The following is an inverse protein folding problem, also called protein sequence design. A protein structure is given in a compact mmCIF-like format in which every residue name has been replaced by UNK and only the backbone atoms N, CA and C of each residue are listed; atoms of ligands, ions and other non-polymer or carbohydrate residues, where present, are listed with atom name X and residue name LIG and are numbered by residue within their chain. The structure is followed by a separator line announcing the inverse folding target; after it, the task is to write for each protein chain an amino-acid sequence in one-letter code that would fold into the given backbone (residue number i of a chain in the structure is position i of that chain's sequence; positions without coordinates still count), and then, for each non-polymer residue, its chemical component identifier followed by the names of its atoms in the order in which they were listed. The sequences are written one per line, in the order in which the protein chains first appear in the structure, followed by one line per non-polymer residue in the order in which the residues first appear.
data_IF_822323563809
#
_entry.id   IF_822323563809
#
_cell.length_a   1.000
_cell.length_b   1.000
_cell.length_c   1.000
_cell.angle_alpha   90.00
_cell.angle_beta   90.00
_cell.angle_gamma   90.00
#
_symmetry.space_group_name_H-M   'P 1'
#
loop_
_entity.id
_entity.type
_entity.pdbx_description
1 polymer ?
#
# COMPACT_ATOMS: atom_id res chain seq x y z
N UNK A 1 -12.94 -0.55 66.50
CA UNK A 1 -12.76 -0.21 65.62
C UNK A 1 -13.96 -0.17 64.58
N UNK A 2 -14.44 0.94 64.53
CA UNK A 2 -15.74 1.77 63.45
C UNK A 2 -16.08 0.89 62.45
N UNK A 3 -16.94 0.11 61.83
CA UNK A 3 -17.48 -0.20 60.61
C UNK A 3 -18.34 1.31 60.16
N UNK A 4 -17.39 1.55 58.24
CA UNK A 4 -18.18 2.65 57.62
C UNK A 4 -19.00 1.54 56.58
N UNK A 5 -20.44 1.41 56.36
CA UNK A 5 -21.13 1.06 55.18
C UNK A 5 -21.45 2.00 54.48
N UNK A 6 -21.33 2.25 53.61
CA UNK A 6 -21.63 3.11 52.26
C UNK A 6 -22.71 2.72 51.67
N UNK A 7 -24.06 3.50 51.48
CA UNK A 7 -24.93 3.12 50.48
C UNK A 7 -25.19 3.68 49.10
N UNK A 8 -26.03 2.45 48.51
CA UNK A 8 -26.14 3.47 46.84
C UNK A 8 -27.32 3.60 47.23
N UNK A 9 -27.10 5.17 46.39
CA UNK A 9 -28.25 5.73 46.06
C UNK A 9 -28.53 5.34 44.50
N UNK A 10 -30.02 4.83 43.82
CA UNK A 10 -30.42 4.72 42.87
C UNK A 10 -31.13 6.30 42.50
N UNK A 11 -30.97 6.39 41.50
CA UNK A 11 -32.02 8.41 40.68
C UNK A 11 -31.96 7.42 39.17
N UNK A 12 -33.29 6.80 38.98
CA UNK A 12 -33.68 6.74 37.66
C UNK A 12 -34.80 8.09 37.44
N UNK A 13 -34.12 9.05 36.21
CA UNK A 13 -35.14 10.21 35.95
C UNK A 13 -35.71 10.07 34.43
N UNK A 14 -37.33 9.76 34.29
CA UNK A 14 -37.86 9.91 32.79
C UNK A 14 -37.54 10.89 32.82
N UNK A 15 -37.05 11.13 31.04
CA UNK A 15 -37.81 13.05 30.56
C UNK A 15 -38.42 12.06 29.19
N UNK A 16 -39.39 12.68 28.92
CA UNK A 16 -40.77 12.93 28.38
C UNK A 16 -40.20 13.53 26.98
N UNK A 17 -41.24 13.56 25.84
CA UNK A 17 -40.95 13.37 24.20
C UNK A 17 -41.18 14.95 24.28
N UNK A 18 -40.21 15.62 23.38
CA UNK A 18 -41.10 16.70 22.37
C UNK A 18 -41.05 16.64 20.85
N UNK A 19 -41.85 16.96 20.16
CA UNK A 19 -41.98 16.61 18.62
C UNK A 19 -42.29 18.41 18.40
N UNK A 20 -41.11 18.47 17.58
CA UNK A 20 -41.30 19.67 16.30
C UNK A 20 -41.36 19.64 15.01
N UNK A 21 -42.81 19.83 14.35
CA UNK A 21 -42.58 19.35 13.06
C UNK A 21 -41.84 21.15 12.05
N UNK A 22 -41.56 20.60 11.48
CA UNK A 22 -41.48 21.82 9.50
C UNK A 22 -40.73 22.93 9.82
N UNK A 23 -40.10 23.33 8.01
CA UNK A 23 -40.51 23.53 7.08
C UNK A 23 -40.28 22.82 6.15
N UNK A 24 -41.11 22.06 4.93
CA UNK A 24 -40.66 22.25 3.59
C UNK A 24 -40.42 23.63 2.72
N UNK A 25 -38.98 23.24 2.38
CA UNK A 25 -39.31 24.08 0.65
C UNK A 25 -38.19 24.39 0.57
N UNK A 26 -37.10 23.85 -0.25
CA UNK A 26 -36.37 24.47 -1.09
C UNK A 26 -36.14 23.16 -2.53
N UNK A 27 -37.01 23.35 -3.66
CA UNK A 27 -37.25 22.45 -4.93
C UNK A 27 -36.00 22.95 -5.17
N UNK A 28 -35.09 22.80 -5.82
CA UNK A 28 -34.02 22.82 -7.23
C UNK A 28 -34.05 21.28 -7.93
N UNK A 29 -34.87 21.72 -9.16
CA UNK A 29 -34.91 20.66 -10.08
C UNK A 29 -33.79 20.17 -11.04
N UNK A 30 -33.75 18.75 -11.66
CA UNK A 30 -33.45 18.30 -12.44
C UNK A 30 -32.47 18.93 -13.63
N UNK A 31 -31.31 18.68 -13.90
CA UNK A 31 -30.79 18.42 -15.21
C UNK A 31 -29.11 18.52 -14.98
N UNK A 32 -28.86 17.10 -15.61
CA UNK A 32 -26.93 16.75 -15.96
C UNK A 32 -26.13 17.74 -16.19
N UNK A 33 -24.92 17.77 -16.68
CA UNK A 33 -24.02 16.24 -16.62
C UNK A 33 -23.11 15.84 -15.69
N UNK A 34 -22.82 14.80 -15.45
CA UNK A 34 -21.40 13.81 -15.10
C UNK A 34 -20.33 14.47 -15.98
N UNK A 35 -19.23 15.07 -15.26
CA UNK A 35 -18.19 14.93 -15.53
C UNK A 35 -17.59 13.48 -15.77
N UNK A 36 -17.67 13.07 -16.98
CA UNK A 36 -16.02 11.79 -17.11
C UNK A 36 -15.28 12.63 -17.45
N UNK A 37 -14.11 12.30 -17.00
CA UNK A 37 -13.24 12.51 -17.99
C UNK A 37 -13.21 11.22 -18.93
N UNK A 38 -13.30 11.86 -20.02
CA UNK A 38 -12.99 11.20 -21.47
C UNK A 38 -11.66 10.29 -21.58
N UNK A 39 -11.50 9.00 -20.94
CA UNK A 39 -9.84 8.18 -21.65
C UNK A 39 -11.21 6.91 -21.84
N UNK A 40 -10.74 6.25 -23.04
CA UNK A 40 -11.42 5.05 -22.89
C UNK A 40 -9.96 3.62 -22.92
N UNK A 41 -9.98 2.89 -22.03
CA UNK A 41 -9.43 1.75 -22.18
C UNK A 41 -8.27 1.63 -21.49
N UNK A 42 -7.35 1.23 -20.30
CA UNK A 42 -7.42 -0.63 -20.51
C UNK A 42 -7.36 -0.46 -18.59
N UNK A 43 -8.42 -1.25 -17.80
CA UNK A 43 -8.16 -1.88 -16.92
C UNK A 43 -9.35 -2.70 -16.55
N UNK A 44 -9.17 -4.08 -17.45
CA UNK A 44 -10.21 -5.09 -16.42
C UNK A 44 -9.23 -6.15 -15.85
N UNK A 45 -10.37 -5.99 -14.94
CA UNK A 45 -9.71 -7.05 -13.83
C UNK A 45 -10.48 -8.13 -14.26
N UNK A 46 -9.86 -9.45 -14.42
CA UNK A 46 -10.38 -10.51 -15.07
C UNK A 46 -9.92 -11.45 -13.58
N UNK A 47 -11.20 -12.06 -13.38
CA UNK A 47 -11.44 -12.91 -12.94
C UNK A 47 -11.81 -14.12 -13.74
N UNK A 48 -10.53 -15.06 -13.81
CA UNK A 48 -9.91 -16.05 -14.95
C UNK A 48 -10.25 -17.64 -14.13
N UNK A 49 -10.44 -18.33 -14.10
CA UNK A 49 -10.25 -19.50 -14.05
C UNK A 49 -9.32 -19.84 -14.99
N UNK A 50 -7.76 -20.04 -14.22
CA UNK A 50 -6.62 -20.79 -15.47
C UNK A 50 -6.84 -21.67 -15.67
N UNK A 51 -7.20 -22.86 -16.68
CA UNK A 51 -6.91 -24.20 -17.16
C UNK A 51 -5.83 -24.66 -17.39
N UNK A 52 -5.24 -25.55 -16.28
CA UNK A 52 -3.98 -25.63 -16.32
C UNK A 52 -3.25 -27.00 -17.87
N UNK A 53 -4.14 -27.03 -18.76
CA UNK A 53 -4.08 -27.66 -19.68
C UNK A 53 -3.62 -27.42 -21.51
N UNK A 54 -3.66 -25.99 -20.69
CA UNK A 54 -3.53 -25.30 -22.57
C UNK A 54 -2.08 -24.94 -22.89
N UNK A 55 -1.50 -25.91 -23.22
CA UNK A 55 0.40 -25.65 -23.55
C UNK A 55 -0.19 -24.70 -25.19
N UNK A 56 -0.63 -23.75 -25.16
CA UNK A 56 -0.21 -22.39 -25.81
C UNK A 56 0.88 -21.21 -25.52
N UNK A 57 2.07 -21.22 -25.79
CA UNK A 57 2.50 -20.52 -25.50
C UNK A 57 2.12 -18.92 -25.78
N UNK A 58 1.17 -18.45 -24.85
CA UNK A 58 0.94 -17.00 -25.07
C UNK A 58 1.84 -16.27 -24.91
N UNK A 59 2.93 -15.60 -26.16
CA UNK A 59 3.42 -14.65 -26.08
C UNK A 59 3.13 -13.50 -26.29
N UNK A 60 2.26 -13.35 -25.11
CA UNK A 60 1.65 -11.88 -24.56
C UNK A 60 2.87 -10.84 -24.17
N UNK A 61 3.49 -9.88 -25.70
CA UNK A 61 3.66 -8.91 -25.99
C UNK A 61 3.43 -8.10 -24.80
N UNK A 62 3.26 -7.58 -23.71
CA UNK A 62 2.95 -7.10 -22.80
C UNK A 62 3.80 -5.50 -22.58
N UNK A 63 3.57 -4.96 -23.38
CA UNK A 63 4.29 -3.33 -23.81
C UNK A 63 4.20 -2.61 -22.09
N UNK A 64 5.46 -2.77 -21.46
CA UNK A 64 5.37 -1.82 -20.00
C UNK A 64 5.99 -0.48 -20.68
N UNK A 65 4.72 0.53 -20.12
CA UNK A 65 5.36 1.92 -20.67
C UNK A 65 6.80 1.73 -19.65
N UNK A 66 7.83 1.99 -20.44
CA UNK A 66 8.82 3.08 -19.87
C UNK A 66 8.54 4.55 -19.47
N UNK A 67 7.30 4.84 -19.30
CA UNK A 67 6.81 6.54 -19.17
C UNK A 67 7.69 6.84 -18.55
N UNK A 68 8.46 8.13 -18.88
CA UNK A 68 8.76 9.32 -18.15
C UNK A 68 7.86 9.83 -17.22
N UNK A 69 8.12 10.26 -15.78
CA UNK A 69 7.17 11.12 -15.24
C UNK A 69 7.19 12.11 -15.76
N UNK A 70 6.07 12.68 -16.11
CA UNK A 70 5.30 14.20 -16.52
C UNK A 70 5.81 15.13 -15.38
N UNK A 71 6.35 16.66 -15.65
CA UNK A 71 6.38 17.55 -15.01
C UNK A 71 5.52 17.78 -14.09
N UNK A 72 4.09 17.26 -14.25
CA UNK A 72 3.13 17.41 -13.17
C UNK A 72 3.47 16.33 -12.48
N UNK A 73 3.57 15.22 -12.45
CA UNK A 73 3.40 14.10 -11.92
C UNK A 73 4.80 14.26 -10.64
N UNK A 74 5.60 14.71 -11.61
CA UNK A 74 7.14 15.24 -10.75
C UNK A 74 6.70 16.16 -9.67
N UNK A 75 6.17 17.02 -9.89
CA UNK A 75 5.66 18.31 -8.52
C UNK A 75 4.66 17.46 -7.85
N UNK A 76 3.81 16.56 -8.07
CA UNK A 76 3.51 15.71 -6.80
C UNK A 76 4.34 14.83 -6.05
N UNK A 77 4.97 14.52 -6.88
CA UNK A 77 5.61 13.16 -5.68
C UNK A 77 6.85 13.85 -5.31
N UNK A 78 7.50 15.02 -5.96
CA UNK A 78 8.52 16.20 -5.38
C UNK A 78 7.89 16.57 -3.15
N UNK A 79 6.39 16.19 -3.49
CA UNK A 79 5.79 17.14 -2.29
C UNK A 79 5.74 16.03 -1.59
N UNK A 80 5.70 14.81 -1.55
CA UNK A 80 5.60 13.88 -0.89
C UNK A 80 6.70 13.32 -0.07
N UNK A 81 6.60 12.54 1.28
CA UNK A 81 7.34 12.09 1.93
C UNK A 81 8.65 11.16 1.57
N UNK A 82 9.91 11.62 1.09
CA UNK A 82 10.50 10.49 0.93
C UNK A 82 10.97 11.07 -0.92
N UNK A 83 9.98 11.71 -1.63
CA UNK A 83 9.52 11.42 -3.12
C UNK A 83 10.65 12.88 -3.66
N UNK A 84 11.03 13.87 -2.65
CA UNK A 84 12.26 14.45 -3.23
C UNK A 84 13.71 13.73 -3.37
N UNK A 85 14.02 12.36 -2.46
CA UNK A 85 14.84 11.45 -2.28
C UNK A 85 15.19 10.68 -4.05
N UNK A 86 13.68 10.23 -3.62
CA UNK A 86 13.25 9.23 -5.12
C UNK A 86 13.40 9.74 -6.10
N UNK A 87 13.31 11.30 -6.53
CA UNK A 87 13.13 12.42 -8.18
C UNK A 87 15.10 12.44 -8.32
N UNK A 88 15.85 12.65 -7.01
CA UNK A 88 17.13 13.01 -6.67
C UNK A 88 18.05 11.76 -7.34
N UNK A 89 17.52 10.70 -7.52
CA UNK A 89 18.14 9.52 -6.97
C UNK A 89 17.88 9.04 -8.89
N UNK A 90 16.74 9.15 -9.38
CA UNK A 90 16.59 9.16 -10.70
C UNK A 90 17.88 9.17 -11.89
N UNK A 91 18.43 10.44 -11.92
CA UNK A 91 19.09 10.71 -12.84
C UNK A 91 20.66 9.91 -12.84
N UNK A 92 21.16 9.15 -11.44
CA UNK A 92 22.07 8.98 -10.79
C UNK A 92 22.31 7.32 -10.82
N UNK A 93 21.44 6.46 -11.51
CA UNK A 93 21.43 5.01 -11.42
C UNK A 93 20.82 3.99 -12.67
N UNK A 94 21.48 3.04 -12.61
CA UNK A 94 21.52 2.30 -13.69
C UNK A 94 19.77 1.93 -14.36
N UNK A 95 19.94 1.58 -15.58
CA UNK A 95 18.55 2.12 -16.22
C UNK A 95 17.59 1.10 -16.40
N UNK A 96 17.84 -0.31 -15.17
CA UNK A 96 17.06 -1.02 -14.28
C UNK A 96 16.66 -0.51 -13.09
N UNK A 97 17.65 0.02 -12.26
CA UNK A 97 16.90 0.64 -11.25
C UNK A 97 16.24 1.95 -11.36
N UNK A 98 16.58 2.68 -12.60
CA UNK A 98 16.07 3.97 -12.84
C UNK A 98 14.12 3.45 -13.12
N UNK A 99 14.06 2.40 -13.92
CA UNK A 99 12.73 1.89 -14.17
C UNK A 99 11.98 1.70 -13.10
N UNK A 100 12.54 1.06 -12.09
CA UNK A 100 12.16 0.51 -10.72
C UNK A 100 11.41 1.64 -9.75
N UNK A 101 12.35 2.83 -9.58
CA UNK A 101 12.08 4.21 -9.20
C UNK A 101 10.73 5.03 -9.90
N UNK A 102 10.79 4.58 -10.85
CA UNK A 102 9.36 5.19 -12.07
C UNK A 102 8.69 4.29 -11.70
N UNK A 103 8.57 3.09 -11.76
CA UNK A 103 7.43 2.53 -10.91
C UNK A 103 7.07 2.68 -9.66
N UNK A 104 7.83 2.87 -8.74
CA UNK A 104 7.44 2.97 -7.64
C UNK A 104 6.25 4.73 -7.48
N UNK A 105 7.17 5.69 -8.19
CA UNK A 105 6.37 6.89 -8.41
C UNK A 105 4.91 6.83 -8.81
N UNK A 106 5.13 6.22 -9.97
CA UNK A 106 3.84 5.55 -10.80
C UNK A 106 2.95 5.04 -9.81
N UNK A 107 3.00 3.82 -9.09
CA UNK A 107 2.39 3.00 -7.99
C UNK A 107 2.06 3.81 -7.16
N UNK A 108 2.45 5.12 -6.74
CA UNK A 108 2.38 5.89 -5.13
C UNK A 108 1.29 6.84 -6.17
N UNK A 109 1.38 7.22 -7.36
CA UNK A 109 0.26 7.96 -7.76
C UNK A 109 -1.09 7.38 -8.11
N UNK A 110 -0.76 6.09 -8.19
CA UNK A 110 -1.86 4.86 -8.47
C UNK A 110 -2.53 5.29 -7.04
N UNK A 111 -1.82 4.95 -5.47
CA UNK A 111 -2.09 4.84 -4.53
C UNK A 111 -2.90 6.43 -4.02
N UNK A 112 -2.70 7.32 -4.78
CA UNK A 112 -3.15 8.38 -4.14
C UNK A 112 -4.14 9.01 -5.21
N UNK A 113 -4.61 8.52 -6.45
CA UNK A 113 -5.85 8.56 -6.94
C UNK A 113 -6.83 7.57 -6.80
N UNK A 114 -6.69 6.44 -5.48
CA UNK A 114 -7.43 5.71 -5.11
C UNK A 114 -7.69 6.25 -3.59
N UNK A 115 -7.43 7.28 -3.87
CA UNK A 115 -7.41 8.14 -2.27
C UNK A 115 -6.80 7.86 -0.75
N UNK A 116 -5.69 7.02 -1.13
CA UNK A 116 -5.02 6.97 0.08
C UNK A 116 -3.54 8.07 0.22
N UNK A 117 -3.64 8.37 1.69
CA UNK A 117 -2.30 9.41 2.18
C UNK A 117 -1.57 8.71 1.94
N UNK A 118 -0.22 9.06 1.35
CA UNK A 118 0.83 8.59 1.38
C UNK A 118 1.56 9.33 2.93
N UNK A 119 2.14 8.50 3.41
CA UNK A 119 2.77 8.46 5.05
C UNK A 119 4.22 8.03 4.57
N UNK A 120 5.17 7.45 3.72
CA UNK A 120 6.21 7.47 3.34
C UNK A 120 6.51 6.83 1.82
N UNK A 121 7.89 7.08 0.99
CA UNK A 121 7.80 6.83 -0.10
C UNK A 121 9.84 5.91 0.53
N UNK A 122 10.47 5.10 -0.17
CA UNK A 122 11.62 5.06 0.18
C UNK A 122 12.29 4.72 1.57
N UNK A 123 11.17 4.31 2.60
CA UNK A 123 11.12 4.48 3.94
C UNK A 123 12.70 3.30 4.49
N UNK A 124 13.70 3.59 4.87
CA UNK A 124 14.40 2.20 5.14
C UNK A 124 13.85 1.92 6.39
N UNK A 125 14.04 0.89 7.05
CA UNK A 125 14.09 0.07 7.88
C UNK A 125 15.37 -0.20 8.69
N UNK A 126 15.48 -0.09 9.79
CA UNK A 126 17.54 -0.31 10.36
C UNK A 126 17.52 -1.06 11.09
N UNK A 127 18.35 -2.01 11.17
CA UNK A 127 19.01 -2.98 11.81
C UNK A 127 18.89 -2.75 13.61
N UNK A 128 17.95 -3.39 14.28
CA UNK A 128 18.51 -2.82 15.82
C UNK A 128 19.28 -3.95 16.25
N UNK A 129 20.72 -3.53 17.56
CA UNK A 129 21.15 -3.81 18.24
C UNK A 129 22.61 -3.46 17.60
N UNK A 130 23.36 -4.59 17.72
CA UNK A 130 24.45 -4.72 17.67
C UNK A 130 25.33 -5.02 16.02
N UNK A 131 24.42 -4.85 15.08
CA UNK A 131 24.47 -5.03 13.99
C UNK A 131 23.92 -3.43 13.41
N UNK A 132 24.59 -2.96 12.52
CA UNK A 132 24.82 -1.72 11.64
C UNK A 132 24.30 -1.82 10.14
N UNK A 133 23.19 -1.18 9.78
CA UNK A 133 23.14 -1.12 8.07
C UNK A 133 21.18 -1.57 8.29
N UNK A 134 20.55 -1.42 7.29
CA UNK A 134 19.43 -1.24 6.84
C UNK A 134 18.73 -2.66 6.79
N UNK A 135 18.07 -3.12 7.68
CA UNK A 135 17.32 -4.59 7.49
C UNK A 135 16.03 -4.58 6.03
N UNK A 136 15.58 -3.92 5.75
CA UNK A 136 14.77 -3.53 4.74
C UNK A 136 13.82 -2.25 4.58
N UNK A 137 13.78 -1.79 2.65
CA UNK A 137 13.33 -0.73 2.02
C UNK A 137 11.77 -0.94 2.54
N UNK A 138 11.07 0.26 2.96
CA UNK A 138 9.76 0.53 2.56
C UNK A 138 9.49 1.10 1.32
N UNK A 139 9.02 0.46 -0.11
CA UNK A 139 8.78 1.28 -1.22
C UNK A 139 8.05 2.39 -0.74
N UNK A 140 6.52 1.87 -0.52
CA UNK A 140 5.39 3.19 -0.20
C UNK A 140 5.03 2.56 0.84
N UNK A 141 4.20 3.47 1.70
CA UNK A 141 3.37 3.44 2.90
C UNK A 141 2.80 4.69 2.72
N UNK A 142 1.43 4.07 3.23
CA UNK A 142 0.08 4.64 3.11
C UNK A 142 -0.75 4.35 4.11
N UNK A 143 -1.66 5.14 4.74
CA UNK A 143 -2.61 4.67 6.06
C UNK A 143 -2.80 3.50 5.83
N UNK A 144 -3.68 2.46 4.79
CA UNK A 144 -3.91 1.44 4.73
C UNK A 144 -3.13 0.52 4.40
N UNK A 145 -1.82 0.48 4.01
CA UNK A 145 -1.25 -0.07 3.28
C UNK A 145 0.50 -0.40 2.76
N UNK A 146 1.38 -1.39 3.34
CA UNK A 146 2.67 -1.16 2.58
C UNK A 146 2.71 -1.85 1.89
N UNK A 147 3.43 -1.04 0.63
CA UNK A 147 3.26 -1.92 -0.76
C UNK A 147 5.11 -2.06 -1.12
N UNK A 148 5.80 -2.93 -1.75
CA UNK A 148 6.47 -3.55 -2.46
C UNK A 148 6.72 -3.61 -3.41
N UNK A 149 7.13 -2.81 -4.25
CA UNK A 149 7.28 -3.09 -5.57
C UNK A 149 8.35 -3.94 -6.21
N UNK A 150 7.74 -5.02 -7.06
CA UNK A 150 8.56 -5.89 -7.49
C UNK A 150 8.76 -5.80 -9.14
N UNK A 151 9.62 -5.07 -9.55
CA UNK A 151 10.32 -5.20 -11.11
C UNK A 151 11.05 -5.97 -11.38
N UNK A 152 10.90 -6.95 -10.66
CA UNK A 152 12.16 -8.51 -11.58
C UNK A 152 11.06 -9.51 -12.23
N UNK A 153 11.34 -10.16 -12.83
CA UNK A 153 10.92 -11.17 -13.66
C UNK A 153 10.32 -12.07 -12.79
N UNK A 154 9.05 -12.51 -12.35
CA UNK A 154 8.30 -13.50 -11.69
C UNK A 154 7.78 -14.97 -12.32
N UNK A 155 8.01 -14.57 -13.29
CA UNK A 155 7.60 -15.80 -14.38
C UNK A 155 7.41 -17.61 -14.13
N UNK A 156 8.79 -17.09 -13.12
CA UNK A 156 9.26 -19.05 -12.27
C UNK A 156 8.95 -18.95 -10.65
N UNK A 157 8.78 -20.26 -10.26
CA UNK A 157 8.45 -20.30 -8.74
C UNK A 157 9.71 -20.27 -8.45
N UNK A 158 10.48 -19.95 -8.31
CA UNK A 158 11.69 -20.21 -7.68
C UNK A 158 12.24 -18.61 -7.78
N UNK A 159 11.20 -17.50 -7.47
CA UNK A 159 11.75 -15.92 -7.05
C UNK A 159 11.31 -15.49 -5.96
N UNK A 160 11.33 -16.64 -5.13
CA UNK A 160 11.14 -15.75 -3.62
C UNK A 160 12.35 -16.38 -2.78
N UNK A 161 13.62 -16.41 -3.00
CA UNK A 161 14.98 -17.03 -2.79
C UNK A 161 15.39 -15.66 -1.88
N UNK A 162 16.05 -16.28 -0.89
CA UNK A 162 16.93 -14.87 0.26
C UNK A 162 16.07 -14.08 0.37
N UNK A 163 16.84 -13.03 -0.28
CA UNK A 163 16.37 -11.70 -0.42
C UNK A 163 14.92 -11.27 -0.60
N UNK A 164 13.92 -11.98 -1.27
CA UNK A 164 12.38 -11.23 -1.69
C UNK A 164 11.67 -11.76 -0.16
N UNK A 165 11.82 -13.35 0.29
CA UNK A 165 11.37 -13.99 1.33
C UNK A 165 12.12 -12.83 2.98
N UNK A 166 12.82 -12.38 2.44
CA UNK A 166 13.85 -11.79 3.78
C UNK A 166 12.97 -10.74 3.58
N UNK A 167 13.09 -9.89 2.66
CA UNK A 167 12.18 -8.56 2.66
C UNK A 167 10.84 -8.42 2.67
N UNK A 168 10.12 -9.34 2.07
CA UNK A 168 8.01 -10.02 3.02
C UNK A 168 8.67 -9.96 4.41
N UNK A 169 8.88 -11.28 4.84
CA UNK A 169 9.09 -11.46 6.66
C UNK A 169 9.22 -10.13 7.32
N UNK A 170 10.19 -9.39 6.62
CA UNK A 170 10.07 -8.39 7.73
C UNK A 170 9.39 -7.05 7.48
N UNK A 171 8.87 -6.98 6.22
CA UNK A 171 7.81 -6.23 5.91
C UNK A 171 6.51 -6.15 7.24
N UNK A 172 6.23 -7.78 6.79
CA UNK A 172 4.75 -8.20 7.61
C UNK A 172 5.34 -8.10 9.17
N UNK A 173 6.22 -8.37 9.62
CA UNK A 173 7.22 -8.09 10.69
C UNK A 173 6.94 -6.49 11.36
N UNK A 174 7.32 -5.85 10.58
CA UNK A 174 7.04 -4.24 10.80
C UNK A 174 5.51 -3.76 10.85
N UNK A 175 4.92 -4.61 9.44
CA UNK A 175 2.88 -4.63 9.98
C UNK A 175 2.37 -4.62 10.92
N UNK A 176 3.17 -6.33 12.14
CA UNK A 176 2.37 -7.10 12.75
C UNK A 176 3.14 -6.71 13.93
N UNK A 177 4.50 -5.82 14.20
CA UNK A 177 4.85 -5.49 15.91
C UNK A 177 3.93 -5.41 16.64
N UNK A 178 2.71 -4.39 16.72
CA UNK A 178 1.70 -4.22 17.58
C UNK A 178 1.21 -5.53 18.19
N UNK A 179 1.31 -6.50 17.72
CA UNK A 179 1.21 -7.53 18.16
C UNK A 179 2.56 -8.34 19.31
N UNK A 180 3.60 -8.39 18.81
CA UNK A 180 5.10 -8.78 19.01
C UNK A 180 5.73 -7.71 20.11
N UNK A 181 5.51 -7.58 21.01
CA UNK A 181 6.38 -6.07 21.31
C UNK A 181 8.10 -6.26 21.73
N UNK A 182 8.25 -7.54 21.31
CA UNK A 182 9.92 -7.79 20.92
C UNK A 182 10.63 -7.27 19.73
N UNK A 183 9.37 -6.76 18.47
CA UNK A 183 10.28 -6.23 17.40
C UNK A 183 9.78 -5.08 17.61
N UNK A 184 10.90 -4.18 17.41
CA UNK A 184 11.31 -2.94 17.58
C UNK A 184 11.93 -2.36 16.07
N UNK A 185 11.27 -1.15 15.67
CA UNK A 185 11.66 -1.01 14.01
C UNK A 185 11.64 0.59 14.83
N UNK A 186 13.50 1.39 14.41
CA UNK A 186 13.53 2.17 14.98
C UNK A 186 14.07 3.39 13.63
N UNK A 187 13.86 4.44 13.81
CA UNK A 187 14.30 5.75 12.91
C UNK A 187 16.14 5.95 13.08
N UNK A 188 16.97 6.49 12.45
CA UNK A 188 17.70 7.27 12.74
C UNK A 188 18.29 7.97 13.85
N UNK A 189 17.10 8.12 14.28
CA UNK A 189 17.40 9.27 16.09
C UNK A 189 16.55 8.15 17.13
N UNK A 190 16.31 6.70 16.56
CA UNK A 190 16.10 5.65 17.78
C UNK A 190 14.42 5.80 18.03
N UNK A 191 13.95 6.54 17.47
CA UNK A 191 12.34 7.04 17.76
C UNK A 191 11.78 5.62 17.01
N UNK A 192 10.37 5.24 17.34
CA UNK A 192 9.94 4.31 16.64
C UNK A 192 8.98 4.58 15.58
N UNK A 193 9.15 3.54 14.52
CA UNK A 193 9.04 4.17 13.41
C UNK A 193 7.10 3.66 13.40
N UNK A 194 6.08 4.59 13.63
CA UNK A 194 5.05 4.37 13.40
C UNK A 194 4.56 3.61 11.90
N UNK A 195 3.18 2.49 12.09
CA UNK A 195 2.61 2.51 11.03
C UNK A 195 1.27 2.27 11.25
N UNK A 196 0.30 2.59 10.69
CA UNK A 196 -1.41 2.48 10.51
C UNK A 196 -1.41 1.52 9.25
N UNK A 197 -0.58 0.81 8.23
CA UNK A 197 -1.46 0.33 7.27
C UNK A 197 -1.80 -1.45 8.35
N UNK A 198 -3.15 -1.47 7.38
CA UNK A 198 -3.20 -2.86 7.87
C UNK A 198 -3.29 -4.46 7.15
N UNK A 199 -2.42 -3.54 5.76
CA UNK A 199 -2.06 -5.43 4.72
C UNK A 199 -1.16 -4.99 4.24
N UNK A 200 -0.16 -5.73 4.03
CA UNK A 200 0.96 -5.39 3.15
C UNK A 200 0.95 -6.08 1.37
N UNK A 201 1.12 -5.50 0.99
CA UNK A 201 0.72 -5.61 -1.07
C UNK A 201 2.37 -6.23 -1.43
N UNK A 202 2.37 -6.62 -2.54
CA UNK A 202 3.74 -7.14 -3.22
C UNK A 202 2.94 -6.69 -4.28
N UNK A 203 3.82 -5.96 -5.24
CA UNK A 203 3.34 -5.31 -6.87
C UNK A 203 3.92 -5.77 -7.27
N UNK A 204 3.55 -6.96 -8.25
CA UNK A 204 4.47 -6.63 -9.71
C UNK A 204 4.24 -6.14 -10.54
N UNK A 205 5.42 -5.20 -11.45
CA UNK A 205 4.98 -4.76 -12.60
C UNK A 205 5.57 -5.52 -13.73
N UNK A 206 5.55 -6.34 -13.71
CA UNK A 206 6.03 -6.99 -14.98
C UNK A 206 5.48 -8.13 -14.86
N UNK A 207 4.30 -8.76 -15.38
CA UNK A 207 3.59 -9.53 -15.95
C UNK A 207 4.35 -10.46 -16.70
N UNK A 208 3.81 -11.71 -16.92
CA UNK A 208 3.26 -12.67 -16.15
C UNK A 208 4.41 -12.82 -14.87
N UNK A 209 3.25 -13.66 -14.10
CA UNK A 209 3.81 -13.86 -12.64
C UNK A 209 3.42 -15.21 -12.64
N UNK A 210 4.22 -16.34 -11.51
CA UNK A 210 3.72 -17.09 -11.39
C UNK A 210 2.72 -17.54 -10.60
N UNK A 211 1.50 -18.29 -11.28
CA UNK A 211 0.38 -18.65 -10.11
C UNK A 211 0.31 -18.97 -8.63
N UNK A 212 1.45 -19.76 -8.55
CA UNK A 212 1.88 -20.42 -7.41
C UNK A 212 2.53 -19.64 -6.39
N UNK A 213 2.91 -18.67 -6.75
CA UNK A 213 3.68 -17.51 -6.08
C UNK A 213 2.94 -16.41 -4.96
N UNK A 214 1.80 -16.34 -6.39
CA UNK A 214 0.23 -15.73 -5.86
C UNK A 214 -0.56 -16.05 -4.95
N UNK A 215 -0.42 -17.47 -5.39
CA UNK A 215 -0.91 -18.14 -4.17
C UNK A 215 0.06 -18.23 -2.25
N UNK A 216 1.05 -18.63 -2.64
CA UNK A 216 1.81 -18.56 -1.74
C UNK A 216 2.11 -17.49 -0.63
N UNK A 217 2.15 -15.90 -1.57
CA UNK A 217 1.69 -14.67 -1.15
C UNK A 217 0.02 -14.54 0.08
N UNK A 218 -0.57 -15.07 -0.51
CA UNK A 218 -2.02 -14.99 0.20
C UNK A 218 -2.20 -16.11 1.09
N UNK A 219 -1.34 -16.80 0.59
CA UNK A 219 -1.39 -18.32 2.19
C UNK A 219 -0.45 -17.78 3.13
N UNK A 220 -0.12 -16.44 3.51
CA UNK A 220 1.21 -15.88 4.31
C UNK A 220 0.33 -14.71 4.35
N UNK A 221 -0.85 -14.36 3.99
CA UNK A 221 -1.36 -13.07 4.39
C UNK A 221 -0.63 -11.50 3.77
N UNK A 222 -0.53 -11.58 2.88
CA UNK A 222 0.13 -10.90 1.96
C UNK A 222 -0.66 -10.56 0.21
N UNK A 223 -1.15 -8.98 0.03
CA UNK A 223 -1.81 -9.25 -1.38
C UNK A 223 -1.33 -8.94 -2.41
N UNK A 224 -1.19 -9.76 -3.45
CA UNK A 224 -0.12 -9.97 -4.54
C UNK A 224 -1.40 -8.46 -5.26
N UNK A 225 -0.85 -7.91 -6.17
CA UNK A 225 -1.22 -7.30 -7.54
C UNK A 225 -0.07 -7.33 -8.13
N UNK A 226 -0.75 -7.25 -9.49
CA UNK A 226 0.01 -7.44 -10.97
C UNK A 226 -0.53 -6.65 -11.59
N UNK A 227 0.65 -5.62 -12.62
CA UNK A 227 0.61 -4.41 -13.68
C UNK A 227 0.94 -3.30 -12.88
N UNK A 228 0.60 -2.16 -13.98
CA UNK A 228 0.45 -0.84 -13.20
C UNK A 228 -0.33 -0.66 -13.27
#
# INVERSE_FOLDING_TARGET
MLLKKQAFVSFATHISQSGANLPDKLKLSPLSPKLYPKTPNKYQAIDGKIDLEDKKETKARVVIPAAELSDDEIAIIQKLPGGADLLRKLPNVDPNKQKSLIQEALITLDAIQRGETIEAMGKPILRTGKQTGELTEIDIETENEIIQVKGGDYSNKRKLDDEDLRQMTETKRYRERRANPAWRFLDYEGNELPTKAKKVIFHFTNPPVDPRLIKWLIDKDVEPRVGL
#
